data_IF_659230488518
#
_entry.id   IF_659230488518
#
_cell.length_a   1.000
_cell.length_b   1.000
_cell.length_c   1.000
_cell.angle_alpha   90.00
_cell.angle_beta   90.00
_cell.angle_gamma   90.00
#
_symmetry.space_group_name_H-M   'P 1'
#
loop_
_entity.id
_entity.type
_entity.pdbx_description
1 polymer ?
#
# COMPACT_ATOMS: atom_id res chain seq x y z
N UNK A 1 5.77 -68.87 -28.78
CA UNK A 1 4.84 -68.75 -27.36
C UNK A 1 5.40 -67.59 -26.81
N UNK A 2 4.93 -66.50 -27.31
CA UNK A 2 3.55 -66.42 -26.12
C UNK A 2 4.22 -65.59 -25.00
N UNK A 3 4.17 -64.33 -24.69
CA UNK A 3 3.27 -63.80 -23.04
C UNK A 3 3.78 -62.25 -23.20
N UNK A 4 2.90 -61.18 -23.34
CA UNK A 4 2.76 -60.43 -22.56
C UNK A 4 3.50 -58.56 -22.19
N UNK A 5 3.76 -58.30 -22.93
CA UNK A 5 3.55 -56.97 -23.04
C UNK A 5 3.00 -56.45 -21.74
N UNK A 6 2.96 -55.75 -20.58
CA UNK A 6 2.12 -54.18 -20.13
C UNK A 6 2.29 -54.07 -18.80
N UNK A 7 3.44 -53.35 -17.83
CA UNK A 7 2.82 -52.52 -17.53
C UNK A 7 4.20 -51.22 -17.60
N UNK A 8 3.43 -50.08 -17.49
CA UNK A 8 3.68 -48.94 -17.09
C UNK A 8 5.07 -48.59 -16.87
N UNK A 9 5.80 -47.66 -17.67
CA UNK A 9 6.59 -46.98 -17.50
C UNK A 9 6.35 -46.04 -16.91
N UNK A 10 6.40 -45.62 -15.33
CA UNK A 10 6.39 -44.16 -13.96
C UNK A 10 6.97 -43.29 -15.14
N UNK A 11 6.60 -42.50 -15.78
CA UNK A 11 6.56 -41.11 -16.38
C UNK A 11 7.06 -40.53 -15.74
N UNK A 12 8.22 -39.95 -14.47
CA UNK A 12 8.40 -38.86 -13.35
C UNK A 12 8.33 -37.94 -14.22
N UNK A 13 6.62 -37.51 -14.05
CA UNK A 13 6.42 -35.93 -14.51
C UNK A 13 6.77 -35.06 -13.44
N UNK A 14 8.60 -34.62 -13.27
CA UNK A 14 8.99 -33.52 -12.94
C UNK A 14 8.03 -32.72 -13.57
N UNK A 15 6.78 -31.99 -12.73
CA UNK A 15 6.09 -30.89 -13.05
C UNK A 15 7.20 -29.56 -12.53
N UNK A 16 7.78 -28.77 -13.00
CA UNK A 16 8.08 -27.51 -12.49
C UNK A 16 7.00 -27.33 -11.84
N UNK A 17 7.87 -27.35 -10.32
CA UNK A 17 7.40 -26.30 -9.26
C UNK A 17 6.89 -24.93 -9.82
N UNK A 18 5.95 -24.86 -9.95
CA UNK A 18 5.43 -23.63 -10.65
C UNK A 18 5.85 -22.80 -9.56
N UNK A 19 6.59 -21.68 -10.62
CA UNK A 19 7.35 -20.69 -10.00
C UNK A 19 6.42 -19.38 -9.18
N UNK A 20 6.03 -19.86 -7.78
CA UNK A 20 5.58 -18.71 -7.13
C UNK A 20 5.19 -17.82 -8.00
N UNK A 21 3.70 -17.10 -8.24
CA UNK A 21 3.81 -15.65 -8.86
C UNK A 21 4.94 -14.77 -7.84
N UNK A 22 6.10 -14.48 -7.60
CA UNK A 22 6.81 -13.71 -7.19
C UNK A 22 6.26 -12.29 -7.26
N UNK A 23 5.61 -11.82 -6.10
CA UNK A 23 4.66 -10.76 -5.78
C UNK A 23 5.52 -9.40 -6.46
N UNK A 24 5.28 -9.56 -7.97
CA UNK A 24 5.77 -8.48 -8.45
C UNK A 24 4.92 -7.33 -7.99
N UNK A 25 5.75 -6.15 -7.57
CA UNK A 25 4.98 -4.89 -7.02
C UNK A 25 4.99 -4.29 -8.64
N UNK A 26 3.91 -3.73 -8.57
CA UNK A 26 3.58 -2.43 -9.93
C UNK A 26 4.96 -1.59 -9.67
N UNK A 27 5.44 -1.34 -10.66
CA UNK A 27 6.86 -0.39 -10.89
C UNK A 27 6.10 0.55 -10.11
N UNK A 28 5.26 1.28 -10.65
CA UNK A 28 4.42 2.99 -9.50
C UNK A 28 4.57 2.02 -7.90
N UNK A 29 4.14 1.10 -7.59
CA UNK A 29 4.49 1.40 -6.06
C UNK A 29 5.90 1.10 -5.77
N UNK A 30 6.69 0.08 -6.62
CA UNK A 30 8.44 0.74 -6.68
C UNK A 30 8.82 1.88 -6.28
N UNK A 31 8.60 2.40 -6.92
CA UNK A 31 9.13 3.81 -7.27
C UNK A 31 8.21 4.51 -6.02
N UNK A 32 7.49 5.14 -5.41
CA UNK A 32 6.71 5.23 -4.49
C UNK A 32 7.59 4.82 -3.03
N UNK A 33 8.21 3.58 -3.00
CA UNK A 33 8.59 2.81 -2.05
C UNK A 33 10.10 3.34 -1.93
N UNK A 34 10.86 3.52 -3.05
CA UNK A 34 12.25 3.73 -3.40
C UNK A 34 12.52 5.45 -3.29
N UNK A 35 11.74 5.92 -3.57
CA UNK A 35 11.76 7.55 -3.43
C UNK A 35 10.42 8.22 -2.71
N UNK A 36 10.11 7.78 -1.65
CA UNK A 36 8.85 7.84 -0.98
C UNK A 36 8.71 9.37 -0.47
N UNK A 37 7.70 10.04 -1.49
CA UNK A 37 7.44 11.70 -1.42
C UNK A 37 7.06 11.72 -0.23
N UNK A 38 7.61 13.28 0.73
CA UNK A 38 6.95 13.78 1.36
C UNK A 38 6.90 13.03 2.95
N UNK A 39 8.12 12.06 2.99
CA UNK A 39 8.43 11.51 4.86
C UNK A 39 8.88 12.43 5.54
N UNK A 40 8.53 12.52 6.27
CA UNK A 40 8.73 13.82 7.55
C UNK A 40 7.90 13.86 9.00
N UNK A 41 8.10 14.97 9.47
CA UNK A 41 6.78 14.78 10.82
C UNK A 41 6.86 16.51 10.77
N UNK A 42 5.90 16.74 11.25
CA UNK A 42 5.12 18.34 11.23
C UNK A 42 5.36 18.10 12.90
N UNK A 43 5.43 19.81 12.97
CA UNK A 43 5.27 20.05 14.77
C UNK A 43 3.72 19.73 15.38
N UNK A 44 4.49 19.53 16.33
CA UNK A 44 2.65 18.49 16.91
C UNK A 44 1.97 20.22 17.80
N UNK A 45 3.05 20.90 17.89
CA UNK A 45 2.70 22.43 18.80
C UNK A 45 1.96 22.82 18.14
N UNK A 46 1.52 23.37 16.23
CA UNK A 46 1.36 24.00 15.52
C UNK A 46 -0.36 23.76 16.02
N UNK A 47 -0.90 24.57 16.41
CA UNK A 47 -2.53 24.73 15.97
C UNK A 47 -3.15 24.12 14.77
N UNK A 48 -2.68 24.64 13.59
CA UNK A 48 -2.98 24.31 12.46
C UNK A 48 -2.58 22.73 11.71
N UNK A 49 -1.84 22.48 12.75
CA UNK A 49 -1.01 21.06 12.34
C UNK A 49 -2.14 19.77 13.35
N UNK A 50 -3.09 18.83 12.06
CA UNK A 50 -3.78 18.00 12.58
C UNK A 50 -3.01 16.56 12.71
N UNK A 51 -2.73 15.53 14.10
CA UNK A 51 -1.89 14.73 13.28
C UNK A 51 -2.84 13.29 13.66
N UNK A 52 -3.15 12.67 12.52
CA UNK A 52 -3.78 11.22 12.73
C UNK A 52 -2.97 10.24 12.84
N UNK A 53 -3.16 9.74 14.07
CA UNK A 53 -2.10 7.37 13.84
C UNK A 53 -3.37 7.06 13.78
N UNK A 54 -3.20 5.84 12.93
CA UNK A 54 -3.78 4.44 12.89
C UNK A 54 -3.03 3.70 12.46
N UNK A 55 -3.83 2.70 13.34
CA UNK A 55 -3.36 0.98 13.02
C UNK A 55 -3.14 0.67 14.67
N UNK A 56 -2.28 -0.70 14.57
CA UNK A 56 -2.40 -1.48 15.58
C UNK A 56 -1.01 -2.17 16.30
N UNK A 57 -0.10 -1.62 17.19
CA UNK A 57 1.18 -2.50 16.86
C UNK A 57 1.39 -4.02 17.07
N UNK A 58 0.04 -4.33 17.43
CA UNK A 58 0.10 -6.04 17.37
C UNK A 58 0.02 -6.76 15.65
N UNK A 59 -0.34 -6.00 14.88
CA UNK A 59 -0.63 -6.19 13.33
C UNK A 59 1.32 -5.53 12.35
N UNK A 60 2.15 -4.94 13.17
CA UNK A 60 3.27 -4.46 12.37
C UNK A 60 3.06 -3.22 11.54
N UNK A 61 1.66 -3.24 11.71
CA UNK A 61 0.97 -1.99 10.25
C UNK A 61 0.69 -0.56 11.44
N UNK A 62 1.46 0.60 11.37
CA UNK A 62 0.98 1.75 12.13
C UNK A 62 1.64 2.93 11.20
N UNK A 63 0.64 3.52 10.88
CA UNK A 63 0.58 4.44 10.05
C UNK A 63 0.47 6.35 10.73
N UNK A 64 1.49 6.85 10.61
CA UNK A 64 1.22 7.92 11.30
C UNK A 64 1.01 9.09 10.32
N UNK A 65 0.27 9.99 9.74
CA UNK A 65 0.12 11.09 9.08
C UNK A 65 -0.34 12.35 9.64
N UNK A 66 0.40 13.41 8.90
CA UNK A 66 0.41 14.56 9.71
C UNK A 66 0.20 16.07 8.55
N UNK A 67 -1.36 16.88 8.61
CA UNK A 67 -1.61 17.69 7.62
C UNK A 67 -1.30 19.15 8.05
N UNK A 68 -1.18 19.57 7.63
CA UNK A 68 -0.77 21.17 7.76
C UNK A 68 -2.06 21.85 7.09
N UNK A 69 -3.37 22.72 7.66
CA UNK A 69 -4.61 23.72 7.05
C UNK A 69 -4.14 24.78 7.08
N UNK A 70 -4.94 25.72 6.48
CA UNK A 70 -4.44 27.08 6.35
C UNK A 70 -6.19 27.62 6.65
N UNK A 71 -5.89 28.65 6.77
CA UNK A 71 -7.23 29.48 7.62
C UNK A 71 -8.52 29.42 6.36
N UNK A 72 -8.03 29.15 5.36
CA UNK A 72 -9.25 29.18 3.93
C UNK A 72 -9.52 27.31 4.14
N UNK A 73 -9.06 26.71 4.99
CA UNK A 73 -9.25 24.72 5.03
C UNK A 73 -8.59 24.47 4.14
N UNK A 74 -7.51 24.88 3.46
CA UNK A 74 -6.76 24.40 2.34
C UNK A 74 -5.87 23.50 3.02
N UNK A 75 -5.35 22.48 2.54
CA UNK A 75 -4.12 21.21 3.09
C UNK A 75 -2.84 21.84 2.51
N UNK A 76 -2.27 22.81 3.04
CA UNK A 76 -1.15 23.25 2.12
C UNK A 76 -0.02 22.16 2.32
N UNK A 77 0.50 21.42 3.83
CA UNK A 77 1.43 20.44 3.22
C UNK A 77 0.92 19.19 4.17
N UNK A 78 1.25 18.37 3.70
CA UNK A 78 0.85 16.69 4.49
C UNK A 78 2.18 15.82 4.66
N UNK A 79 2.59 15.09 5.86
CA UNK A 79 3.55 14.50 5.92
C UNK A 79 3.09 12.64 6.31
N UNK A 80 3.68 12.26 5.96
CA UNK A 80 3.56 10.88 6.44
C UNK A 80 5.03 10.28 7.06
N UNK A 81 4.77 9.34 8.12
CA UNK A 81 5.30 8.30 8.91
C UNK A 81 4.57 7.17 8.52
N UNK A 82 5.29 6.15 8.07
CA UNK A 82 4.11 4.87 8.12
C UNK A 82 5.29 3.95 8.32
N UNK A 83 4.93 2.91 9.00
CA UNK A 83 5.41 0.67 9.76
C UNK A 83 4.63 -0.10 9.24
N UNK A 84 5.15 -0.59 7.91
CA UNK A 84 4.47 -1.56 7.51
C UNK A 84 4.91 -1.97 6.54
N UNK A 85 3.97 -2.92 5.38
CA UNK A 85 4.43 -3.51 3.93
C UNK A 85 4.77 -2.78 3.07
N UNK A 86 5.90 -2.50 1.94
CA UNK A 86 6.18 -1.67 0.93
C UNK A 86 5.04 -1.07 0.17
N UNK A 87 4.21 -2.23 -0.03
CA UNK A 87 2.80 -1.00 -0.37
C UNK A 87 1.86 -0.67 0.59
N UNK A 88 2.16 -0.47 1.84
CA UNK A 88 1.27 0.50 2.53
C UNK A 88 2.24 1.65 2.78
N UNK A 89 3.40 1.83 2.05
CA UNK A 89 4.55 2.78 2.04
C UNK A 89 4.43 3.61 1.20
N UNK A 90 3.37 2.86 -0.35
CA UNK A 90 3.66 3.38 -1.73
C UNK A 90 2.15 3.74 -1.67
N UNK A 91 1.53 3.35 -1.06
CA UNK A 91 -0.44 3.68 -0.68
C UNK A 91 -0.32 5.38 -0.25
N UNK A 92 0.45 5.38 1.23
CA UNK A 92 0.62 6.55 1.61
C UNK A 92 1.15 7.60 0.97
N UNK A 93 2.57 7.42 0.58
CA UNK A 93 2.81 8.25 -0.39
C UNK A 93 2.12 8.89 -1.85
N UNK A 94 1.32 8.53 -1.96
CA UNK A 94 0.59 8.48 -3.65
C UNK A 94 -0.42 9.19 -2.60
N UNK A 95 -1.43 8.64 -1.35
CA UNK A 95 -2.34 9.84 -0.83
C UNK A 95 -2.19 10.99 -0.55
N UNK A 96 -0.59 11.45 -0.17
CA UNK A 96 -0.28 12.51 0.53
C UNK A 96 -0.27 13.59 -0.80
N UNK A 97 0.81 12.94 -1.87
CA UNK A 97 0.11 13.49 -3.10
C UNK A 97 -0.83 14.31 -3.43
N UNK A 98 -1.92 13.10 -3.27
CA UNK A 98 -2.88 13.55 -3.54
C UNK A 98 -3.98 14.57 -2.50
N UNK A 99 -3.32 14.44 -1.54
CA UNK A 99 -4.07 15.60 -0.60
C UNK A 99 -3.26 16.66 -0.56
N UNK A 100 -2.68 16.91 -0.58
CA UNK A 100 -1.55 18.34 -1.35
C UNK A 100 -2.93 19.25 -2.06
N UNK A 101 -2.94 20.53 -1.33
CA UNK A 101 -3.70 21.51 -2.15
C UNK A 101 -4.70 21.04 -2.06
N UNK A 102 -5.78 20.18 -1.52
CA UNK A 102 -7.42 19.67 -1.71
C UNK A 102 -7.81 20.68 -0.16
N UNK A 103 -8.92 20.74 -0.31
CA UNK A 103 -9.65 21.11 0.57
C UNK A 103 -9.82 19.89 1.76
N UNK A 104 -10.28 20.01 3.13
CA UNK A 104 -10.66 18.68 3.99
C UNK A 104 -12.15 17.56 3.69
N UNK A 105 -12.64 18.77 3.06
CA UNK A 105 -13.86 17.73 2.78
C UNK A 105 -13.88 16.95 1.12
N UNK A 106 -12.99 17.42 0.56
CA UNK A 106 -12.33 16.88 -0.45
C UNK A 106 -11.29 15.35 -0.41
N UNK A 107 -10.49 15.92 0.91
CA UNK A 107 -9.48 14.92 1.42
C UNK A 107 -10.27 13.68 1.71
N UNK A 108 -11.46 13.87 2.77
CA UNK A 108 -12.28 13.06 3.33
C UNK A 108 -13.29 12.12 2.12
N UNK A 109 -13.48 12.29 1.14
CA UNK A 109 -13.48 12.19 0.01
C UNK A 109 -13.08 10.93 -0.83
N UNK A 110 -11.77 10.84 -0.44
CA UNK A 110 -11.08 9.90 -1.22
C UNK A 110 -11.29 8.82 -0.64
N UNK A 111 -11.15 7.73 -1.46
CA UNK A 111 -11.46 6.45 -1.57
C UNK A 111 -10.72 5.77 -1.45
N UNK A 112 -10.09 4.31 -0.50
CA UNK A 112 -9.35 3.10 -0.89
C UNK A 112 -9.45 2.59 -1.98
N UNK A 113 -9.98 2.28 -2.68
CA UNK A 113 -10.83 1.76 -4.19
C UNK A 113 -10.24 2.24 -5.38
N UNK A 114 -9.98 3.97 -5.30
CA UNK A 114 -9.07 4.67 -6.32
C UNK A 114 -8.03 4.32 -6.05
N UNK A 115 -7.05 4.47 -4.63
CA UNK A 115 -5.72 4.06 -4.50
C UNK A 115 -5.60 2.78 -5.23
N UNK A 116 -6.26 1.29 -4.78
CA UNK A 116 -6.12 0.60 -5.33
C UNK A 116 -5.94 -0.28 -7.00
N UNK A 117 -6.76 0.68 -6.98
CA UNK A 117 -7.07 0.81 -9.14
C UNK A 117 -5.82 1.27 -9.88
N UNK A 118 -5.05 2.61 -8.73
CA UNK A 118 -4.06 3.40 -9.56
C UNK A 118 -2.53 2.85 -8.99
N UNK A 119 -2.43 1.89 -7.92
CA UNK A 119 -1.23 0.75 -7.78
C UNK A 119 -1.61 -0.56 -8.47
N UNK A 120 -2.35 -0.89 -9.05
CA UNK A 120 -3.04 -1.89 -9.89
C UNK A 120 -3.04 -3.58 -8.57
N UNK A 121 -3.30 -3.10 -7.72
CA UNK A 121 -3.07 -4.06 -6.78
C UNK A 121 -3.73 -5.55 -6.86
N UNK A 122 -3.41 -7.23 -7.34
CA UNK A 122 -4.05 -7.72 -7.27
C UNK A 122 -5.02 -7.82 -5.94
N UNK A 123 -6.61 -8.71 -6.21
CA UNK A 123 -7.63 -9.19 -4.95
C UNK A 123 -6.65 -9.86 -3.94
N UNK A 124 -5.95 -10.09 -3.97
CA UNK A 124 -5.39 -11.02 -2.58
C UNK A 124 -4.48 -9.85 -1.50
N UNK A 125 -4.26 -8.39 -2.24
CA UNK A 125 -3.67 -7.60 -1.03
C UNK A 125 -5.14 -6.61 -0.36
N UNK A 126 -6.17 -6.63 -0.56
CA UNK A 126 -6.92 -6.01 -0.40
C UNK A 126 -7.18 -5.64 1.01
N UNK A 127 -6.30 -6.47 1.97
CA UNK A 127 -6.46 -7.02 3.29
C UNK A 127 -5.89 -5.98 4.24
N UNK A 128 -4.37 -5.37 3.34
CA UNK A 128 -3.76 -4.21 3.04
C UNK A 128 -3.93 -3.01 3.45
N UNK A 129 -4.84 -2.74 2.36
CA UNK A 129 -5.48 -1.10 2.28
C UNK A 129 -6.21 -0.60 2.39
N UNK A 130 -7.06 -1.88 3.64
CA UNK A 130 -8.08 -0.90 4.31
C UNK A 130 -7.70 -0.81 5.99
N UNK A 131 -6.67 -0.89 5.95
CA UNK A 131 -6.01 -1.01 6.99
C UNK A 131 -5.02 0.79 7.48
N UNK A 132 -5.12 1.33 5.77
CA UNK A 132 -4.09 2.10 5.75
C UNK A 132 -4.70 3.53 6.00
N UNK A 133 -6.51 3.19 6.28
CA UNK A 133 -7.38 4.87 5.98
C UNK A 133 -8.37 4.93 7.29
N UNK A 134 -8.04 4.21 7.85
CA UNK A 134 -9.07 4.20 9.66
C UNK A 134 -8.16 4.59 10.62
#
# INVERSE_FOLDING_TARGET
MFARISTVAARSFFTPCRVTPVCYYHEKVLDHYENPRNVGALDKNDEKVGTGLVGAPACGDVMKLQIKVDDDGRIVDAKFKTFGCGSAIASSSLATEWVKGKTVDEAATIKNTDIAKELRLPPIKLHCSSKSLL
#
